data_IF_677822972861
#
_entry.id   IF_677822972861
#
_cell.length_a   1.000
_cell.length_b   1.000
_cell.length_c   1.000
_cell.angle_alpha   90.00
_cell.angle_beta   90.00
_cell.angle_gamma   90.00
#
_symmetry.space_group_name_H-M   'P 1'
#
loop_
_entity.id
_entity.type
_entity.pdbx_description
1 polymer ?
#
# COMPACT_ATOMS: atom_id res chain seq x y z
N UNK A 1 21.08 22.66 -1.31
CA UNK A 1 21.90 21.45 -1.22
C UNK A 1 22.17 20.86 -0.01
N UNK A 2 22.25 19.78 0.56
CA UNK A 2 22.10 19.09 2.11
C UNK A 2 23.44 18.71 1.98
N UNK A 3 24.39 18.60 3.39
CA UNK A 3 25.60 18.13 3.69
C UNK A 3 25.63 17.86 4.89
N UNK A 4 25.88 16.52 5.23
CA UNK A 4 26.15 15.91 6.71
C UNK A 4 27.03 14.54 6.74
N UNK A 5 27.62 14.89 8.01
CA UNK A 5 28.75 14.08 8.22
C UNK A 5 30.19 14.18 7.73
N UNK A 6 31.43 13.30 7.95
CA UNK A 6 32.35 14.26 7.53
C UNK A 6 33.39 13.52 8.39
N UNK A 7 34.52 13.72 8.33
CA UNK A 7 35.88 13.38 9.36
C UNK A 7 37.03 14.66 8.78
N UNK A 8 37.14 15.00 10.58
CA UNK A 8 38.55 16.11 10.41
C UNK A 8 39.45 15.49 11.37
N UNK A 9 40.65 16.23 11.29
CA UNK A 9 41.72 15.53 12.12
C UNK A 9 42.54 16.96 12.81
N UNK A 10 42.44 17.09 14.21
CA UNK A 10 43.08 18.25 14.54
C UNK A 10 44.20 18.20 15.50
N UNK A 11 44.71 17.09 16.00
CA UNK A 11 45.55 15.99 16.62
C UNK A 11 44.61 14.82 17.29
N UNK A 12 43.31 14.71 17.44
CA UNK A 12 42.57 13.40 17.47
C UNK A 12 41.89 13.37 16.13
N UNK A 13 41.09 11.87 16.31
CA UNK A 13 39.86 11.56 14.88
C UNK A 13 38.88 12.24 15.17
N UNK A 14 37.86 13.22 14.38
CA UNK A 14 36.45 13.34 14.60
C UNK A 14 35.69 12.70 13.10
N UNK A 15 34.54 12.23 13.83
CA UNK A 15 33.94 12.05 13.03
C UNK A 15 32.25 12.72 12.74
N UNK A 16 31.47 13.37 12.18
CA UNK A 16 30.56 14.31 11.68
C UNK A 16 29.55 13.65 12.30
N UNK A 17 28.37 14.13 13.27
CA UNK A 17 26.99 13.50 12.98
C UNK A 17 26.07 15.00 12.72
N UNK A 18 26.93 15.73 12.44
CA UNK A 18 26.32 17.14 12.19
C UNK A 18 26.36 17.58 10.81
N UNK A 19 25.15 18.53 10.29
CA UNK A 19 25.17 18.64 8.82
C UNK A 19 24.61 19.90 8.74
N UNK A 20 24.66 20.42 7.45
CA UNK A 20 24.17 21.84 6.92
C UNK A 20 23.28 21.79 5.67
N UNK A 21 22.40 22.53 5.60
CA UNK A 21 21.23 22.61 4.18
C UNK A 21 21.52 24.38 3.95
N UNK A 22 22.60 23.95 2.32
CA UNK A 22 22.56 25.33 1.58
C UNK A 22 21.45 25.85 0.78
N UNK A 23 21.26 27.25 0.92
CA UNK A 23 20.56 27.91 0.26
C UNK A 23 20.95 29.17 -0.66
N UNK A 24 20.85 28.56 -2.53
CA UNK A 24 21.57 28.94 -2.82
C UNK A 24 20.96 30.65 -3.36
N UNK A 25 19.62 30.66 -3.10
CA UNK A 25 18.77 32.03 -2.83
C UNK A 25 19.29 33.28 -1.97
N UNK A 26 19.75 32.73 -0.95
CA UNK A 26 20.03 33.83 -0.02
C UNK A 26 21.88 33.78 0.10
N UNK A 27 22.28 32.52 0.05
CA UNK A 27 23.56 32.63 0.08
C UNK A 27 23.64 32.03 1.47
N UNK A 28 23.35 31.10 2.01
CA UNK A 28 22.91 31.23 3.47
C UNK A 28 22.91 29.60 4.02
N UNK A 29 23.56 29.05 5.02
CA UNK A 29 24.02 27.84 5.21
C UNK A 29 22.68 27.88 6.96
N UNK A 30 22.10 26.93 6.65
CA UNK A 30 20.89 26.59 7.87
C UNK A 30 21.38 25.17 8.51
N UNK A 31 21.91 25.24 9.81
CA UNK A 31 22.21 23.70 10.30
C UNK A 31 21.16 23.23 10.51
N UNK A 32 21.37 21.44 10.14
CA UNK A 32 20.20 20.58 10.47
C UNK A 32 20.03 19.67 11.94
N UNK A 33 18.67 19.26 12.46
CA UNK A 33 18.43 19.02 13.33
C UNK A 33 19.42 17.78 13.58
N UNK A 34 20.60 17.26 14.76
CA UNK A 34 21.27 15.94 15.13
C UNK A 34 20.04 15.42 16.04
N UNK A 35 18.99 15.61 16.34
CA UNK A 35 18.38 14.58 17.12
C UNK A 35 17.65 13.55 16.28
N UNK A 36 18.04 12.36 16.72
CA UNK A 36 18.24 11.26 15.91
C UNK A 36 19.09 10.60 14.82
N UNK A 37 19.62 12.20 14.78
CA UNK A 37 20.56 11.48 13.92
C UNK A 37 21.67 10.73 14.24
N UNK A 38 22.16 9.53 12.81
CA UNK A 38 23.07 8.38 12.78
C UNK A 38 24.43 9.38 13.35
N UNK A 39 24.84 8.45 14.36
CA UNK A 39 26.60 8.14 14.87
C UNK A 39 27.48 9.13 13.65
N UNK A 40 28.15 9.62 14.58
CA UNK A 40 29.49 10.40 13.32
C UNK A 40 29.54 9.35 12.56
N UNK A 41 30.28 9.67 11.35
CA UNK A 41 31.04 9.04 10.49
C UNK A 41 31.56 9.80 8.84
N UNK A 42 32.12 8.64 8.64
CA UNK A 42 32.92 9.00 7.31
C UNK A 42 32.80 7.71 6.13
N UNK A 43 32.54 8.69 4.99
CA UNK A 43 32.51 7.39 3.82
C UNK A 43 31.72 6.74 3.68
N UNK A 44 30.59 6.98 4.22
CA UNK A 44 29.03 6.69 3.95
C UNK A 44 28.85 6.97 2.47
N UNK A 45 27.85 6.89 2.44
CA UNK A 45 26.79 7.21 1.06
C UNK A 45 25.54 8.11 1.07
N UNK A 46 25.28 9.00 0.19
CA UNK A 46 24.09 9.99 0.48
C UNK A 46 23.46 9.51 -0.99
N UNK A 47 22.63 9.35 -0.77
CA UNK A 47 21.11 9.64 -1.81
C UNK A 47 19.89 10.54 -1.82
N UNK A 48 19.26 11.14 -2.61
CA UNK A 48 18.21 11.68 -2.70
C UNK A 48 16.85 11.36 -2.87
N UNK A 49 16.18 11.29 -2.52
CA UNK A 49 14.86 10.26 -3.05
C UNK A 49 13.94 11.24 -3.62
N UNK A 50 14.13 12.54 -3.85
CA UNK A 50 13.31 13.46 -4.27
C UNK A 50 12.41 14.25 -2.74
N UNK A 51 12.50 13.85 -1.62
CA UNK A 51 11.67 14.00 -0.58
C UNK A 51 12.71 14.43 0.32
N UNK A 52 13.57 13.33 0.53
CA UNK A 52 14.27 12.91 1.87
C UNK A 52 15.58 12.85 1.16
N UNK A 53 17.00 12.52 1.77
CA UNK A 53 18.24 12.30 1.85
C UNK A 53 18.40 11.02 2.72
N UNK A 54 19.23 10.28 2.05
CA UNK A 54 19.17 8.92 2.90
C UNK A 54 21.00 8.88 3.21
N UNK A 55 21.01 8.92 4.63
CA UNK A 55 22.28 8.40 4.66
C UNK A 55 22.75 7.05 4.88
N UNK A 56 23.92 6.51 4.60
CA UNK A 56 23.88 4.39 4.91
C UNK A 56 25.27 4.49 4.72
N UNK A 57 25.60 3.39 5.64
CA UNK A 57 27.13 2.73 5.73
C UNK A 57 27.88 4.06 6.52
N UNK A 58 28.98 3.81 5.99
CA UNK A 58 30.43 4.47 6.28
C UNK A 58 30.96 3.72 7.89
N UNK A 59 32.04 4.59 8.20
CA UNK A 59 32.57 4.02 9.58
C UNK A 59 33.13 5.16 10.05
N UNK A 60 33.49 4.60 11.39
CA UNK A 60 34.00 5.87 12.24
C UNK A 60 35.22 5.08 12.88
N UNK A 61 35.86 5.51 14.01
CA UNK A 61 37.10 4.63 14.80
C UNK A 61 36.96 3.35 15.34
N UNK A 62 35.69 3.18 15.70
CA UNK A 62 35.25 1.61 16.11
C UNK A 62 34.81 0.61 15.22
N UNK A 63 33.85 1.30 14.42
CA UNK A 63 32.52 0.61 13.75
C UNK A 63 32.58 0.41 12.26
N UNK A 64 32.10 -0.47 11.70
CA UNK A 64 31.61 -0.17 10.06
C UNK A 64 29.89 -0.26 10.06
N UNK A 65 29.00 0.59 9.84
CA UNK A 65 27.86 0.27 9.80
C UNK A 65 27.26 0.18 8.74
N UNK A 66 26.07 -0.83 9.06
CA UNK A 66 24.96 -1.12 8.76
C UNK A 66 24.09 -0.38 8.84
N UNK A 67 23.76 0.58 9.17
CA UNK A 67 22.95 1.46 10.17
C UNK A 67 22.78 2.95 8.97
N UNK A 68 21.98 3.66 9.06
CA UNK A 68 21.66 4.79 8.53
C UNK A 68 20.64 5.55 9.12
N UNK A 69 20.56 6.68 8.18
CA UNK A 69 18.89 7.73 8.49
C UNK A 69 18.68 8.57 7.39
N UNK A 70 16.93 8.70 7.67
CA UNK A 70 16.80 9.15 6.58
C UNK A 70 16.48 10.58 7.23
N UNK A 71 16.60 11.72 6.24
CA UNK A 71 16.76 12.98 7.36
C UNK A 71 15.56 13.90 5.84
N UNK A 72 14.13 14.55 6.41
CA UNK A 72 13.32 15.04 5.93
C UNK A 72 13.35 16.83 5.81
N UNK A 73 13.45 17.86 5.02
CA UNK A 73 14.47 18.56 5.03
C UNK A 73 12.48 20.08 6.05
N UNK A 74 11.43 19.25 4.91
CA UNK A 74 10.46 19.70 5.63
C UNK A 74 9.99 20.11 6.65
N UNK A 75 10.40 18.80 7.67
CA UNK A 75 10.25 18.58 9.03
C UNK A 75 11.66 19.18 10.07
N UNK A 76 12.54 19.51 9.36
CA UNK A 76 14.04 18.82 10.13
C UNK A 76 13.91 17.71 10.79
N UNK A 77 13.66 16.78 10.54
CA UNK A 77 13.57 15.08 11.53
C UNK A 77 13.88 14.23 10.68
N UNK A 78 15.23 13.08 11.60
CA UNK A 78 15.77 12.11 11.22
C UNK A 78 14.74 11.05 11.30
N UNK A 79 14.50 10.09 10.82
CA UNK A 79 14.49 8.84 10.64
C UNK A 79 15.47 7.38 10.87
N UNK A 80 15.58 6.81 11.31
CA UNK A 80 16.43 5.90 11.04
C UNK A 80 16.21 4.38 10.18
N UNK A 81 17.10 4.06 9.78
CA UNK A 81 16.91 3.26 8.18
C UNK A 81 16.27 1.62 9.18
N UNK A 82 15.92 0.71 8.68
CA UNK A 82 15.55 -0.66 8.95
C UNK A 82 17.00 -1.29 8.82
N UNK A 83 17.36 -1.93 10.16
CA UNK A 83 18.12 -2.89 9.93
C UNK A 83 18.16 -4.60 9.46
N UNK A 84 17.07 -4.83 9.64
CA UNK A 84 16.43 -5.54 8.62
C UNK A 84 16.88 -6.11 7.64
N UNK A 85 17.41 -7.47 7.06
CA UNK A 85 17.88 -8.35 5.62
C UNK A 85 18.66 -6.98 5.53
N UNK A 86 19.67 -5.93 6.09
CA UNK A 86 20.45 -4.99 6.13
C UNK A 86 22.07 -5.46 5.61
N UNK A 87 22.61 -5.17 4.37
CA UNK A 87 24.38 -5.71 4.17
C UNK A 87 24.78 -5.20 5.33
N UNK A 88 25.76 -6.29 5.50
CA UNK A 88 26.33 -6.49 6.62
C UNK A 88 26.96 -4.58 6.29
N UNK A 89 28.20 -3.96 7.79
CA UNK A 89 28.45 -2.94 7.90
C UNK A 89 29.54 -2.63 6.72
N UNK A 90 29.77 -1.65 6.40
CA UNK A 90 30.54 -0.94 5.08
C UNK A 90 30.56 -0.04 4.62
N UNK A 91 32.29 0.45 4.20
CA UNK A 91 32.18 1.70 4.01
C UNK A 91 32.97 1.33 2.03
N UNK A 92 32.95 2.41 1.49
CA UNK A 92 33.81 2.64 -0.28
C UNK A 92 32.68 1.68 -1.33
N UNK A 93 31.40 1.71 -0.63
CA UNK A 93 30.57 1.04 -1.18
C UNK A 93 30.13 1.48 -2.21
N UNK A 94 29.03 1.63 -3.22
CA UNK A 94 28.19 2.46 -3.86
C UNK A 94 26.69 2.39 -3.45
N UNK A 95 26.09 3.58 -3.69
CA UNK A 95 24.47 3.28 -3.30
C UNK A 95 23.81 4.17 -4.33
N UNK A 96 22.83 4.27 -5.00
CA UNK A 96 22.24 4.72 -6.13
C UNK A 96 20.46 4.68 -5.49
N UNK A 97 20.05 5.91 -6.31
CA UNK A 97 18.03 6.23 -5.95
C UNK A 97 17.98 5.88 -7.11
N UNK A 98 16.70 4.41 -7.01
CA UNK A 98 16.22 4.22 -8.52
C UNK A 98 15.31 5.07 -8.58
N UNK A 99 14.91 5.72 -7.70
CA UNK A 99 13.36 6.18 -7.77
C UNK A 99 12.00 5.77 -6.80
N UNK A 100 12.41 4.37 -6.52
CA UNK A 100 11.82 4.32 -5.09
C UNK A 100 12.71 3.53 -4.17
N UNK A 101 13.90 2.89 -4.80
CA UNK A 101 14.47 2.35 -3.56
C UNK A 101 16.28 2.52 -3.31
N UNK A 102 16.66 2.71 -2.41
CA UNK A 102 18.15 2.65 -2.59
C UNK A 102 18.63 1.18 -2.48
N UNK A 103 20.08 1.47 -3.98
CA UNK A 103 20.75 -0.28 -3.62
C UNK A 103 22.26 0.38 -3.13
N UNK A 104 22.24 -0.46 -2.79
CA UNK A 104 23.74 -0.62 -2.17
C UNK A 104 24.89 -1.85 -2.64
N UNK A 105 25.92 -1.66 -3.31
CA UNK A 105 26.45 -3.01 -3.74
C UNK A 105 27.83 -2.00 -3.94
N UNK A 106 28.52 -3.90 -3.27
CA UNK A 106 30.15 -3.64 -2.73
C UNK A 106 30.62 -2.85 -1.92
N UNK A 107 31.68 -2.48 -1.86
CA UNK A 107 32.81 -1.82 -0.46
C UNK A 107 33.39 -3.14 0.16
N UNK A 108 33.71 -2.71 1.39
CA UNK A 108 35.06 -3.22 2.18
C UNK A 108 34.02 -3.44 3.68
N UNK A 109 34.33 -4.67 4.18
CA UNK A 109 33.47 -4.86 5.48
C UNK A 109 34.55 -4.93 6.44
N UNK A 110 34.02 -4.86 7.63
CA UNK A 110 35.05 -5.10 8.90
C UNK A 110 36.15 -6.37 8.22
N UNK A 111 37.68 -6.15 8.85
CA UNK A 111 39.02 -7.06 8.22
C UNK A 111 39.24 -6.65 6.97
N UNK A 112 39.05 -5.58 6.15
CA UNK A 112 38.98 -5.32 5.14
C UNK A 112 39.37 -6.26 3.75
N UNK A 113 37.96 -6.65 3.66
CA UNK A 113 37.35 -7.89 3.03
C UNK A 113 36.75 -7.24 2.27
N UNK A 114 36.82 -6.82 0.90
CA UNK A 114 35.78 -6.44 -0.62
C UNK A 114 35.07 -7.96 -0.76
N UNK A 115 33.92 -7.24 -0.80
CA UNK A 115 32.40 -7.90 -1.03
C UNK A 115 32.08 -7.31 -2.67
N UNK A 116 30.63 -8.76 -2.95
CA UNK A 116 30.23 -8.46 -3.83
C UNK A 116 28.81 -8.60 -4.03
N UNK A 117 28.69 -8.27 -2.18
CA UNK A 117 27.29 -8.68 -2.07
C UNK A 117 26.30 -7.08 -1.92
N UNK A 118 25.47 -7.02 -1.60
CA UNK A 118 24.57 -5.37 -1.85
C UNK A 118 23.26 -5.79 -1.00
N UNK A 119 22.25 -4.43 -0.85
CA UNK A 119 20.58 -4.76 -0.27
C UNK A 119 20.35 -3.68 -1.27
N UNK A 120 18.76 -3.90 -1.06
CA UNK A 120 17.92 -3.38 -1.87
C UNK A 120 17.31 -2.68 -0.47
N UNK A 121 17.03 -1.02 0.08
CA UNK A 121 16.48 0.05 1.21
C UNK A 121 15.15 0.46 0.44
N UNK A 122 13.99 0.21 0.80
CA UNK A 122 12.68 0.84 0.39
C UNK A 122 12.69 1.93 1.69
N UNK A 123 12.77 3.46 1.11
CA UNK A 123 13.13 4.42 1.81
C UNK A 123 11.47 4.91 2.41
N UNK A 124 9.96 4.75 1.46
CA UNK A 124 8.81 4.32 1.88
C UNK A 124 8.82 3.52 2.57
N UNK A 125 8.08 4.26 4.06
CA UNK A 125 7.71 3.56 5.17
C UNK A 125 7.02 2.59 4.18
N UNK A 126 7.12 1.01 4.99
CA UNK A 126 6.17 -0.20 4.08
C UNK A 126 4.47 0.58 4.26
N UNK A 127 3.61 0.08 3.04
CA UNK A 127 2.26 0.59 3.33
C UNK A 127 1.30 0.22 4.56
N UNK A 128 0.86 0.92 5.12
CA UNK A 128 -0.19 -0.13 6.39
C UNK A 128 -0.49 -1.09 5.32
N UNK A 129 -0.41 -2.52 5.91
CA UNK A 129 -1.69 -3.70 5.68
C UNK A 129 -2.89 -3.78 5.96
N UNK A 130 -3.93 -3.91 4.98
CA UNK A 130 -5.28 -4.30 5.15
C UNK A 130 -5.18 -5.20 5.54
N UNK A 131 -5.98 -5.13 6.74
CA UNK A 131 -6.55 -6.81 7.39
C UNK A 131 -7.46 -7.85 6.64
N UNK A 132 -8.70 -7.13 5.74
CA UNK A 132 -9.58 -7.72 5.13
C UNK A 132 -10.22 -6.00 4.36
N UNK A 133 -10.82 -6.94 3.56
CA UNK A 133 -11.56 -5.92 2.71
C UNK A 133 -13.06 -6.63 2.03
N UNK A 134 -13.69 -5.97 1.48
CA UNK A 134 -15.39 -6.79 1.47
C UNK A 134 -16.14 -5.32 0.10
N UNK A 135 -17.08 -5.98 -0.17
CA UNK A 135 -17.85 -5.31 -1.30
C UNK A 135 -19.27 -5.38 -0.34
N UNK A 136 -19.27 -4.29 0.11
CA UNK A 136 -20.69 -4.01 1.03
C UNK A 136 -22.16 -3.74 0.18
N UNK A 137 -23.32 -4.42 0.42
CA UNK A 137 -24.43 -3.75 -0.05
C UNK A 137 -25.59 -3.96 0.60
N UNK A 138 -26.82 -3.33 0.78
CA UNK A 138 -27.50 -3.21 1.63
C UNK A 138 -28.93 -4.22 0.58
N UNK A 139 -29.85 -5.05 0.72
CA UNK A 139 -30.89 -6.03 0.13
C UNK A 139 -31.77 -5.31 0.93
N UNK A 140 -32.41 -4.55 0.82
CA UNK A 140 -33.30 -3.41 1.06
C UNK A 140 -33.64 -3.88 2.51
N UNK A 141 -34.74 -4.32 3.13
CA UNK A 141 -35.34 -4.76 4.61
C UNK A 141 -34.24 -5.81 4.69
N UNK A 142 -33.84 -6.93 3.79
CA UNK A 142 -32.73 -7.77 4.74
C UNK A 142 -31.69 -7.32 5.27
N UNK A 143 -31.00 -6.69 4.97
CA UNK A 143 -30.22 -5.53 5.66
C UNK A 143 -28.83 -5.95 4.95
N UNK A 144 -27.81 -5.88 5.45
CA UNK A 144 -26.52 -5.04 4.41
C UNK A 144 -25.58 -6.53 4.61
N UNK A 145 -24.88 -6.71 3.94
CA UNK A 145 -24.07 -7.81 3.32
C UNK A 145 -22.67 -7.56 2.62
N UNK A 146 -21.62 -8.39 3.34
CA UNK A 146 -20.32 -8.25 2.46
C UNK A 146 -20.13 -9.72 1.47
N UNK A 147 -19.90 -8.93 0.74
CA UNK A 147 -18.52 -10.10 0.18
C UNK A 147 -17.45 -10.14 0.04
N UNK A 148 -16.85 -11.08 0.85
CA UNK A 148 -15.23 -10.88 1.28
C UNK A 148 -14.43 -11.15 -0.11
N UNK A 149 -13.21 -9.75 -0.21
CA UNK A 149 -12.61 -9.78 -1.44
C UNK A 149 -10.91 -9.84 -0.28
N UNK A 150 -10.27 -10.92 -0.72
CA UNK A 150 -9.17 -11.30 -0.41
C UNK A 150 -7.99 -10.48 -0.57
N UNK A 151 -7.40 -10.30 -0.37
CA UNK A 151 -6.25 -9.39 -0.12
C UNK A 151 -4.85 -10.25 -1.34
N UNK A 152 -4.74 -11.45 -0.90
CA UNK A 152 -3.62 -12.30 -1.51
C UNK A 152 -4.59 -13.39 -2.53
N UNK A 153 -4.26 -13.87 -3.29
CA UNK A 153 -4.73 -15.35 -4.45
C UNK A 153 -5.36 -14.46 -5.45
N UNK A 154 -6.69 -15.56 -5.11
CA UNK A 154 -7.79 -14.62 -6.31
C UNK A 154 -8.57 -14.01 -5.75
N UNK A 155 -9.38 -12.97 -6.87
CA UNK A 155 -9.72 -11.86 -6.36
C UNK A 155 -11.21 -12.39 -5.95
N UNK A 156 -11.96 -11.65 -4.54
CA UNK A 156 -13.36 -11.89 -4.63
C UNK A 156 -14.27 -11.64 -5.39
N UNK A 157 -15.40 -12.34 -6.16
CA UNK A 157 -16.49 -11.80 -7.03
C UNK A 157 -17.57 -11.35 -6.49
N UNK A 158 -17.45 -10.38 -6.79
CA UNK A 158 -19.26 -9.20 -5.93
C UNK A 158 -19.95 -9.59 -7.32
N UNK A 159 -20.79 -10.30 -7.10
CA UNK A 159 -21.78 -11.35 -8.31
C UNK A 159 -22.63 -10.05 -8.13
N UNK A 160 -23.44 -9.21 -7.52
CA UNK A 160 -24.65 -8.79 -6.95
C UNK A 160 -24.64 -7.46 -8.14
N UNK A 161 -25.24 -6.90 -8.84
CA UNK A 161 -26.14 -5.52 -9.55
C UNK A 161 -25.66 -4.30 -8.93
N UNK A 162 -24.55 -3.69 -9.42
CA UNK A 162 -24.83 -2.08 -9.37
C UNK A 162 -25.96 -1.20 -9.30
N UNK A 163 -27.64 -1.79 -10.09
CA UNK A 163 -28.09 -0.64 -9.82
C UNK A 163 -27.94 -0.14 -11.43
N UNK A 164 -28.90 0.67 -11.41
CA UNK A 164 -28.55 1.34 -13.00
C UNK A 164 -27.61 2.02 -13.16
N UNK A 165 -26.63 2.89 -12.05
CA UNK A 165 -25.54 3.38 -11.95
C UNK A 165 -24.31 2.73 -12.27
N UNK A 166 -24.68 1.19 -11.73
CA UNK A 166 -23.35 0.19 -11.31
C UNK A 166 -22.51 0.63 -9.99
N UNK A 167 -23.51 0.95 -9.01
CA UNK A 167 -22.94 1.19 -7.77
C UNK A 167 -22.49 0.53 -7.05
N UNK A 168 -21.09 0.40 -6.42
CA UNK A 168 -20.63 -0.89 -5.35
C UNK A 168 -19.98 0.30 -4.20
N UNK A 169 -19.97 -0.49 -2.69
CA UNK A 169 -18.91 0.09 -2.09
C UNK A 169 -17.49 -0.49 -1.29
N UNK A 170 -16.52 -0.66 -1.02
CA UNK A 170 -15.55 -1.13 -1.29
C UNK A 170 -15.81 -0.78 0.27
N UNK A 171 -15.47 -1.94 1.64
CA UNK A 171 -15.02 -1.49 2.71
C UNK A 171 -13.09 -2.11 3.10
N UNK A 172 -12.82 -1.62 3.75
CA UNK A 172 -10.80 -1.50 3.84
C UNK A 172 -10.79 -1.22 5.39
N UNK A 173 -10.59 -2.65 5.76
CA UNK A 173 -10.06 -2.72 7.34
C UNK A 173 -8.78 -2.61 7.58
N UNK A 174 -8.07 -1.94 8.69
CA UNK A 174 -6.96 -1.83 8.99
C UNK A 174 -6.78 -2.39 10.16
N UNK A 175 -5.15 -2.61 10.63
CA UNK A 175 -4.97 -3.51 12.35
C UNK A 175 -5.44 -2.22 13.06
N UNK A 176 -4.91 -0.81 12.94
CA UNK A 176 -5.08 0.07 13.82
C UNK A 176 -5.55 1.35 13.04
N UNK A 177 -5.48 2.50 13.64
CA UNK A 177 -6.34 3.61 12.78
C UNK A 177 -5.68 4.17 11.74
N UNK A 178 -6.02 4.88 10.73
CA UNK A 178 -5.27 5.59 10.00
C UNK A 178 -6.03 6.46 9.30
N UNK A 179 -4.93 7.47 8.56
CA UNK A 179 -5.24 8.34 7.44
C UNK A 179 -5.05 8.03 6.04
N UNK A 180 -5.90 8.55 5.61
CA UNK A 180 -5.77 8.73 4.20
C UNK A 180 -5.43 9.76 2.80
N UNK A 181 -4.63 9.95 2.15
CA UNK A 181 -4.87 11.17 1.66
C UNK A 181 -6.19 11.11 0.52
N UNK A 182 -6.06 10.23 -0.35
CA UNK A 182 -7.22 10.19 -1.33
C UNK A 182 -7.41 8.85 -1.97
N UNK A 183 -8.52 8.23 -2.30
CA UNK A 183 -8.89 7.23 -3.21
C UNK A 183 -9.52 6.96 -4.60
N UNK A 184 -8.47 6.06 -5.79
CA UNK A 184 -9.07 6.23 -6.90
C UNK A 184 -9.08 5.02 -7.67
N UNK A 185 -9.53 4.50 -8.71
CA UNK A 185 -9.89 3.64 -9.49
C UNK A 185 -8.53 3.49 -10.33
N UNK A 186 -7.30 2.25 -10.03
CA UNK A 186 -5.98 2.83 -10.87
C UNK A 186 -5.84 1.37 -11.68
N UNK A 187 -6.87 0.47 -11.89
CA UNK A 187 -7.06 -0.93 -12.96
C UNK A 187 -8.60 -0.69 -13.30
N UNK A 188 -9.29 -1.14 -14.52
CA UNK A 188 -10.22 -1.33 -14.66
C UNK A 188 -11.24 -0.14 -14.89
N UNK A 189 -12.49 -0.29 -15.42
CA UNK A 189 -13.88 0.53 -15.47
C UNK A 189 -14.84 1.10 -14.56
N UNK A 190 -14.47 2.49 -13.78
CA UNK A 190 -15.48 2.63 -12.57
C UNK A 190 -14.71 3.82 -12.51
N UNK A 191 -15.39 4.48 -11.14
CA UNK A 191 -14.99 6.09 -10.63
C UNK A 191 -15.41 5.65 -8.92
N UNK A 192 -14.47 6.71 -8.11
CA UNK A 192 -14.44 6.66 -7.12
C UNK A 192 -15.75 7.77 -6.82
N UNK A 193 -16.80 8.11 -6.21
CA UNK A 193 -17.90 9.40 -5.80
C UNK A 193 -17.62 9.61 -4.60
N UNK A 194 -17.01 8.84 -4.02
CA UNK A 194 -16.54 9.55 -2.21
C UNK A 194 -15.51 8.53 -1.27
N UNK A 195 -15.19 8.73 -0.24
CA UNK A 195 -14.55 7.73 0.52
C UNK A 195 -14.55 8.43 1.93
N UNK A 196 -14.73 7.54 2.77
CA UNK A 196 -14.53 8.15 4.27
C UNK A 196 -13.74 7.20 4.90
N UNK A 197 -12.56 7.57 6.36
CA UNK A 197 -12.22 7.34 7.20
C UNK A 197 -12.77 7.23 8.37
N UNK A 198 -12.73 6.16 9.07
CA UNK A 198 -13.40 5.92 10.72
C UNK A 198 -12.75 4.81 11.42
N UNK A 199 -11.43 5.39 12.13
CA UNK A 199 -10.54 5.13 12.93
C UNK A 199 -9.72 3.63 11.61
N UNK A 200 -10.16 2.85 12.13
CA UNK A 200 -9.21 1.63 11.52
C UNK A 200 -10.13 1.27 9.87
N UNK A 201 -11.07 1.77 9.77
CA UNK A 201 -12.09 1.20 8.70
C UNK A 201 -11.82 2.58 7.55
N UNK A 202 -11.86 1.89 6.50
CA UNK A 202 -12.11 2.70 4.91
C UNK A 202 -13.19 2.68 4.33
N UNK A 203 -13.99 3.10 3.65
CA UNK A 203 -15.09 3.04 3.00
C UNK A 203 -14.73 3.85 1.79
N UNK A 204 -14.87 2.83 0.47
CA UNK A 204 -14.75 3.92 -0.64
C UNK A 204 -16.52 3.57 -1.62
N UNK A 205 -17.08 4.57 -1.79
CA UNK A 205 -17.80 4.60 -3.17
C UNK A 205 -17.40 4.38 -4.12
N UNK A 206 -17.86 3.65 -4.96
CA UNK A 206 -17.90 3.48 -6.68
C UNK A 206 -18.70 3.80 -7.23
N UNK A 207 -18.61 4.07 -8.69
CA UNK A 207 -20.09 4.16 -9.32
C UNK A 207 -19.48 4.18 -10.82
N UNK A 208 -20.18 3.78 -11.90
CA UNK A 208 -19.66 3.30 -13.24
C UNK A 208 -19.05 2.19 -13.32
N UNK A 209 -19.35 1.50 -12.28
CA UNK A 209 -18.39 -0.46 -12.46
C UNK A 209 -19.01 -0.94 -13.38
N UNK A 210 -18.33 -1.42 -14.45
CA UNK A 210 -18.82 -2.13 -15.75
C UNK A 210 -18.80 -3.82 -15.24
N UNK A 211 -19.47 -4.47 -15.79
CA UNK A 211 -19.34 -6.41 -15.42
C UNK A 211 -18.66 -6.92 -16.28
N UNK A 212 -17.82 -7.60 -15.71
CA UNK A 212 -16.89 -8.54 -16.53
C UNK A 212 -15.51 -8.15 -16.53
N UNK A 213 -15.00 -7.72 -15.38
CA UNK A 213 -13.97 -7.05 -15.27
C UNK A 213 -13.04 -7.45 -13.60
N UNK A 214 -11.92 -7.05 -13.53
CA UNK A 214 -11.27 -6.62 -12.35
C UNK A 214 -10.64 -5.24 -12.39
N UNK A 215 -11.45 -5.08 -11.57
CA UNK A 215 -10.87 -3.51 -10.60
C UNK A 215 -10.29 -3.38 -9.53
N UNK A 216 -9.10 -2.40 -9.76
CA UNK A 216 -8.44 -1.93 -8.38
C UNK A 216 -8.30 -0.65 -7.56
N UNK A 217 -8.73 -0.93 -6.65
CA UNK A 217 -8.87 0.71 -5.86
C UNK A 217 -8.02 0.40 -5.21
N UNK A 218 -7.31 1.98 -5.35
CA UNK A 218 -5.94 2.19 -4.41
C UNK A 218 -6.11 3.52 -3.78
N UNK A 219 -5.64 2.92 -2.15
CA UNK A 219 -5.77 4.07 -0.88
C UNK A 219 -4.47 4.62 -1.15
N UNK A 220 -4.23 6.13 -1.36
CA UNK A 220 -2.71 6.60 -1.44
C UNK A 220 -2.43 7.38 -0.29
N UNK A 221 -1.10 7.31 0.10
CA UNK A 221 -0.54 8.03 1.25
C UNK A 221 -1.25 7.69 2.27
N UNK A 222 -1.85 5.91 2.48
CA UNK A 222 -2.36 5.64 3.83
C UNK A 222 -1.50 5.33 4.80
N UNK A 223 -1.86 5.98 6.28
CA UNK A 223 -1.07 6.57 7.39
C UNK A 223 -0.96 5.99 8.72
N UNK A 224 -0.72 4.89 9.18
CA UNK A 224 -1.05 4.21 10.51
C UNK A 224 0.01 4.75 11.81
N UNK A 225 0.38 6.14 11.49
CA UNK A 225 1.57 6.80 12.22
C UNK A 225 2.69 5.88 12.67
N UNK A 226 2.90 5.13 12.06
CA UNK A 226 4.37 4.30 11.98
C UNK A 226 4.52 3.78 10.50
N UNK A 227 3.76 3.40 9.24
CA UNK A 227 3.66 3.29 8.02
C UNK A 227 3.41 4.08 7.04
N UNK A 228 3.35 4.21 6.09
CA UNK A 228 2.98 5.12 5.41
C UNK A 228 3.36 4.78 4.16
N UNK A 229 2.06 4.59 2.68
CA UNK A 229 2.18 3.89 1.55
C UNK A 229 0.87 3.97 0.67
N UNK A 230 0.89 3.55 -0.10
CA UNK A 230 -0.44 3.29 -1.35
C UNK A 230 -1.14 1.99 -0.78
N UNK A 231 -2.29 1.55 -0.98
CA UNK A 231 -2.78 0.53 -0.59
C UNK A 231 -4.13 -0.16 -1.75
N UNK A 232 -3.39 -0.74 -2.49
CA UNK A 232 -4.47 -1.24 -3.50
C UNK A 232 -5.39 -2.65 -3.20
N UNK A 233 -6.61 -2.25 -3.41
CA UNK A 233 -7.67 -3.52 -2.84
C UNK A 233 -8.11 -3.94 -4.41
N UNK A 234 -8.46 -5.29 -4.86
CA UNK A 234 -9.11 -5.83 -5.84
C UNK A 234 -10.33 -6.52 -5.71
N UNK A 235 -11.36 -6.15 -6.62
CA UNK A 235 -12.70 -6.96 -6.71
C UNK A 235 -12.96 -7.08 -8.11
N UNK A 236 -13.17 -8.68 -8.22
CA UNK A 236 -13.48 -9.13 -9.46
C UNK A 236 -14.64 -8.86 -9.49
N UNK A 237 -15.82 -8.18 -10.74
CA UNK A 237 -17.08 -7.56 -10.79
C UNK A 237 -17.58 -8.70 -11.82
N UNK A 238 -18.60 -9.51 -11.36
CA UNK A 238 -19.34 -10.62 -12.26
C UNK A 238 -20.92 -10.88 -11.68
N UNK A 239 -21.56 -10.14 -12.20
CA UNK A 239 -23.19 -9.69 -11.89
C UNK A 239 -23.66 -11.24 -12.77
N UNK A 240 -23.99 -11.97 -11.55
CA UNK A 240 -24.82 -13.11 -11.78
C UNK A 240 -23.45 -14.61 -11.14
N UNK A 241 -22.76 -14.47 -10.89
CA UNK A 241 -21.42 -15.90 -10.26
C UNK A 241 -21.90 -15.80 -8.75
N UNK A 242 -23.03 -16.30 -8.38
CA UNK A 242 -23.14 -16.26 -7.32
C UNK A 242 -22.39 -17.49 -6.40
N UNK A 243 -21.72 -18.60 -6.95
CA UNK A 243 -21.36 -19.28 -5.84
C UNK A 243 -19.39 -18.67 -6.09
N UNK A 244 -19.45 -17.44 -6.40
CA UNK A 244 -18.09 -17.09 -7.15
C UNK A 244 -16.57 -17.67 -7.60
N UNK A 245 -17.00 -18.58 -8.38
CA UNK A 245 -16.26 -19.34 -9.15
C UNK A 245 -15.34 -18.76 -10.07
N UNK A 246 -15.78 -17.64 -10.57
CA UNK A 246 -15.18 -16.73 -11.78
C UNK A 246 -15.58 -16.81 -13.06
N UNK A 247 -17.22 -17.54 -13.00
CA UNK A 247 -17.75 -17.99 -14.19
C UNK A 247 -19.44 -18.57 -13.96
N UNK A 248 -19.81 -17.42 -14.80
CA UNK A 248 -21.45 -17.89 -14.72
C UNK A 248 -22.10 -19.00 -15.43
N UNK A 249 -22.44 -19.59 -14.89
CA UNK A 249 -23.03 -21.04 -15.29
C UNK A 249 -24.54 -21.38 -15.10
N UNK A 250 -24.59 -22.62 -15.63
CA UNK A 250 -26.11 -23.24 -15.06
C UNK A 250 -26.02 -23.69 -13.62
N UNK A 251 -24.54 -23.62 -12.86
CA UNK A 251 -24.95 -24.12 -11.34
C UNK A 251 -25.41 -22.48 -10.61
N UNK A 252 -25.21 -21.55 -11.02
CA UNK A 252 -25.43 -20.27 -10.57
C UNK A 252 -26.85 -20.23 -10.27
N UNK A 253 -27.17 -20.40 -12.06
CA UNK A 253 -29.15 -20.40 -12.43
C UNK A 253 -29.28 -21.41 -11.29
N UNK A 254 -28.87 -22.70 -11.06
CA UNK A 254 -29.86 -23.68 -10.14
C UNK A 254 -29.40 -23.47 -8.75
N UNK A 255 -28.22 -23.06 -8.22
CA UNK A 255 -28.04 -22.10 -6.47
C UNK A 255 -29.39 -21.06 -6.66
N UNK A 256 -29.73 -20.00 -7.07
CA UNK A 256 -30.49 -19.15 -7.11
C UNK A 256 -31.93 -19.22 -7.09
N UNK A 257 -32.27 -20.09 -7.98
CA UNK A 257 -33.60 -20.89 -8.51
C UNK A 257 -34.28 -21.55 -6.69
N UNK A 258 -33.10 -22.41 -6.32
CA UNK A 258 -33.22 -23.23 -5.27
C UNK A 258 -33.48 -22.52 -3.68
N UNK A 259 -33.11 -20.80 -3.95
CA UNK A 259 -33.21 -20.16 -3.40
C UNK A 259 -34.10 -19.16 -3.44
N UNK A 260 -35.18 -19.17 -3.94
CA UNK A 260 -36.60 -18.64 -4.49
C UNK A 260 -37.20 -18.40 -3.05
N UNK A 261 -37.97 -17.11 -3.29
CA UNK A 261 -39.00 -17.32 -1.98
C UNK A 261 -38.92 -17.37 -0.29
N UNK A 262 -37.37 -18.06 -0.31
CA UNK A 262 -36.36 -17.85 0.63
C UNK A 262 -36.23 -16.53 1.35
N UNK A 263 -36.58 -16.04 2.92
CA UNK A 263 -36.11 -15.00 3.10
C UNK A 263 -34.46 -14.78 2.92
N UNK A 264 -33.85 -13.80 2.31
CA UNK A 264 -32.22 -12.68 2.61
C UNK A 264 -32.00 -13.25 3.73
N UNK A 265 -30.49 -13.78 4.07
CA UNK A 265 -29.91 -14.12 4.97
C UNK A 265 -28.25 -13.76 4.59
N UNK A 266 -27.69 -14.10 5.52
CA UNK A 266 -26.25 -14.68 5.72
C UNK A 266 -25.65 -15.66 4.74
N UNK A 267 -26.40 -16.70 4.55
CA UNK A 267 -26.02 -18.00 4.00
C UNK A 267 -26.60 -18.12 2.37
N UNK A 268 -27.76 -16.80 1.84
CA UNK A 268 -27.82 -16.82 0.66
C UNK A 268 -27.96 -15.38 0.09
N UNK A 269 -27.77 -14.61 0.73
CA UNK A 269 -27.46 -12.68 0.01
C UNK A 269 -26.79 -13.15 -1.30
N UNK A 270 -26.35 -13.54 -1.52
CA UNK A 270 -25.30 -13.51 -3.28
C UNK A 270 -26.34 -13.89 -4.02
N UNK A 271 -27.13 -15.08 -3.69
CA UNK A 271 -29.10 -15.40 -4.76
C UNK A 271 -29.69 -14.18 -4.56
N UNK A 272 -29.96 -13.18 -3.55
CA UNK A 272 -30.26 -12.25 -4.09
C UNK A 272 -29.70 -10.76 -4.93
N UNK A 273 -29.66 -10.97 -6.00
CA UNK A 273 -28.47 -10.82 -7.35
C UNK A 273 -28.94 -9.27 -7.76
N UNK A 274 -30.45 -8.98 -7.21
CA UNK A 274 -30.87 -7.32 -7.86
C UNK A 274 -30.49 -7.02 -6.33
N UNK A 275 -30.20 -7.22 -5.16
CA UNK A 275 -29.71 -6.74 -3.92
C UNK A 275 -31.37 -6.03 -3.53
N UNK A 276 -32.71 -6.18 -3.44
CA UNK A 276 -33.79 -6.01 -3.21
C UNK A 276 -34.24 -6.24 -2.17
N UNK A 277 -33.84 -7.06 -1.40
CA UNK A 277 -34.11 -8.47 0.07
C UNK A 277 -34.97 -9.20 -0.32
N UNK A 278 -35.26 -9.70 -1.71
CA UNK A 278 -36.18 -10.85 -1.85
C UNK A 278 -36.11 -11.59 -3.15
N UNK A 279 -35.02 -12.62 -3.10
CA UNK A 279 -34.93 -13.94 -3.88
C UNK A 279 -36.15 -14.10 -4.58
N UNK A 280 -35.98 -13.89 -6.16
CA UNK A 280 -37.49 -14.39 -6.40
C UNK A 280 -37.04 -14.89 -8.08
N UNK A 281 -38.45 -14.61 -9.17
CA UNK A 281 -37.68 -14.58 -10.06
C UNK A 281 -36.75 -13.89 -11.23
N UNK A 282 -37.08 -12.49 -10.78
CA UNK A 282 -36.38 -11.47 -11.42
C UNK A 282 -34.59 -11.74 -10.76
N UNK A 283 -34.56 -11.99 -10.21
CA UNK A 283 -32.41 -13.16 -9.81
C UNK A 283 -32.39 -13.90 -10.73
N UNK A 284 -33.40 -15.01 -10.80
CA UNK A 284 -32.63 -16.00 -11.75
C UNK A 284 -33.04 -16.09 -13.21
N UNK A 285 -33.92 -14.58 -13.37
CA UNK A 285 -33.91 -14.31 -14.78
C UNK A 285 -32.55 -13.48 -14.84
N UNK A 286 -31.67 -12.54 -14.31
CA UNK A 286 -30.57 -11.58 -13.99
C UNK A 286 -29.76 -12.47 -14.26
N UNK A 287 -30.05 -13.98 -13.52
CA UNK A 287 -28.56 -14.41 -13.24
C UNK A 287 -28.63 -15.68 -15.01
N UNK A 288 -29.40 -15.72 -15.08
CA UNK A 288 -29.62 -16.54 -16.34
C UNK A 288 -29.22 -15.70 -17.58
N UNK A 289 -29.39 -14.22 -17.71
CA UNK A 289 -28.76 -13.27 -18.71
C UNK A 289 -27.32 -13.19 -19.04
N UNK A 290 -26.60 -13.68 -17.69
CA UNK A 290 -25.05 -13.44 -17.67
C UNK A 290 -24.53 -14.73 -17.97
N UNK A 291 -25.23 -15.98 -18.07
CA UNK A 291 -24.34 -17.08 -18.40
C UNK A 291 -24.07 -17.55 -19.57
N UNK A 292 -22.21 -17.75 -19.37
CA UNK A 292 -21.55 -17.59 -20.44
C UNK A 292 -20.42 -16.79 -20.12
N UNK A 293 -20.23 -15.83 -18.97
CA UNK A 293 -19.80 -14.59 -18.98
C UNK A 293 -18.81 -15.20 -17.77
N UNK A 294 -17.55 -14.88 -17.90
CA UNK A 294 -16.30 -15.26 -16.89
C UNK A 294 -15.22 -14.12 -16.49
N UNK A 295 -15.08 -13.72 -15.68
CA UNK A 295 -14.01 -13.07 -15.31
C UNK A 295 -12.57 -13.13 -16.16
N UNK A 296 -12.08 -11.74 -16.86
CA UNK A 296 -10.99 -11.92 -17.99
C UNK A 296 -9.63 -12.50 -16.94
#
# INVERSE_FOLDING_TARGET
MIVWGGYFFDGSDHYLNTGGRYNPGMDSWTFISIVNAPVGRSIHRAVWTGSEIIIWGGLNNTDYFNTGGRYNPGTDSWTATSTINAPGGRYRHTAVWTGSEMIVWGGILFSNTFTNTGGRYCAQSQAPMAQSAFSRKTHGAAGTFDVPLPLTGNVGVECRSGGATNDYQMIINFATTVTVGSASVTSGTASVTSFSVSGSQVTVNLTGVTNVQRITVTLFNVNDGTHMGNVPVSMGVLVGDVNGNAVVNASDVSLTKSQVGQAVSGSNFREDVNANGLINSGDVALVKSKVGTALP
#
